data_IF_174103352715
#
_entry.id   IF_174103352715
#
_cell.length_a   1.000
_cell.length_b   1.000
_cell.length_c   1.000
_cell.angle_alpha   90.00
_cell.angle_beta   90.00
_cell.angle_gamma   90.00
#
_symmetry.space_group_name_H-M   'P 1'
#
loop_
_entity.id
_entity.type
_entity.pdbx_description
1 polymer ?
#
# COMPACT_ATOMS: atom_id res chain seq x y z
N UNK A 1 -2.52 -30.52 -10.90
CA UNK A 1 -1.16 -31.18 -10.51
C UNK A 1 -1.30 -30.72 -9.23
N UNK A 2 -1.41 -31.97 -7.98
CA UNK A 2 -1.49 -31.65 -6.49
C UNK A 2 -0.35 -30.35 -6.43
N UNK A 3 -0.69 -29.38 -5.77
CA UNK A 3 0.47 -28.59 -5.36
C UNK A 3 1.28 -28.44 -4.33
N UNK A 4 2.70 -28.87 -4.43
CA UNK A 4 3.28 -29.06 -3.02
C UNK A 4 2.70 -28.33 -2.06
N UNK A 5 2.88 -29.38 -0.61
CA UNK A 5 2.25 -28.92 0.52
C UNK A 5 3.58 -27.31 0.75
N UNK A 6 2.88 -26.01 1.23
CA UNK A 6 3.86 -24.94 1.43
C UNK A 6 4.22 -25.15 2.60
N UNK A 7 5.05 -25.41 3.42
CA UNK A 7 5.77 -24.75 4.58
C UNK A 7 5.42 -23.22 5.34
N UNK A 8 4.87 -23.55 6.54
CA UNK A 8 5.14 -21.71 6.95
C UNK A 8 5.61 -21.74 8.35
N UNK A 9 5.79 -20.56 8.40
CA UNK A 9 6.50 -20.35 9.45
C UNK A 9 5.66 -20.46 10.95
N UNK A 10 6.06 -21.59 11.98
CA UNK A 10 4.75 -21.35 13.37
C UNK A 10 4.96 -20.04 13.79
N UNK A 11 3.74 -20.45 15.12
CA UNK A 11 2.89 -19.00 15.44
C UNK A 11 3.98 -18.51 16.33
N UNK A 12 4.78 -20.06 16.98
CA UNK A 12 6.06 -19.45 17.81
C UNK A 12 7.32 -19.05 17.45
N UNK A 13 7.28 -18.42 15.86
CA UNK A 13 8.19 -17.43 15.45
C UNK A 13 7.89 -16.20 15.50
N UNK A 14 6.78 -15.76 15.27
CA UNK A 14 6.15 -13.89 15.58
C UNK A 14 5.76 -13.84 16.90
N UNK A 15 6.19 -14.63 18.05
CA UNK A 15 6.29 -14.06 19.31
C UNK A 15 7.21 -13.08 19.84
N UNK A 16 8.39 -13.31 19.28
CA UNK A 16 9.41 -12.47 19.13
C UNK A 16 9.39 -11.03 18.28
N UNK A 17 8.28 -10.75 17.16
CA UNK A 17 8.35 -9.84 16.48
C UNK A 17 7.13 -9.23 17.13
N UNK A 18 6.67 -9.55 17.88
CA UNK A 18 5.00 -8.86 18.29
C UNK A 18 5.66 -7.67 19.10
N UNK A 19 4.96 -6.49 19.47
CA UNK A 19 5.32 -5.54 20.19
C UNK A 19 4.89 -6.09 21.74
N UNK A 20 5.22 -5.48 23.34
CA UNK A 20 4.62 -5.36 24.26
C UNK A 20 3.60 -5.14 24.15
N UNK A 21 3.00 -3.84 23.47
CA UNK A 21 1.58 -3.79 23.62
C UNK A 21 0.61 -4.41 22.60
N UNK A 22 0.61 -4.96 21.52
CA UNK A 22 0.52 -6.38 21.30
C UNK A 22 -0.03 -7.53 21.84
N UNK A 23 1.54 -7.62 22.58
CA UNK A 23 1.11 -8.77 23.87
C UNK A 23 0.02 -8.42 24.85
N UNK A 24 0.45 -7.40 25.06
CA UNK A 24 -0.49 -7.26 26.31
C UNK A 24 -1.89 -7.15 25.89
N UNK A 25 -2.28 -7.13 25.02
CA UNK A 25 -3.93 -6.85 24.73
C UNK A 25 -4.47 -7.91 24.68
N UNK A 26 -5.67 -7.79 25.90
CA UNK A 26 -6.83 -8.61 25.97
C UNK A 26 -7.95 -8.62 25.24
N UNK A 27 -8.47 -10.18 24.06
CA UNK A 27 -9.36 -10.27 23.42
C UNK A 27 -10.46 -9.01 23.94
N UNK A 28 -11.19 -9.04 23.39
CA UNK A 28 -13.03 -8.03 24.04
C UNK A 28 -13.90 -9.18 24.59
N UNK A 29 -14.48 -8.83 25.53
CA UNK A 29 -15.14 -9.96 26.02
C UNK A 29 -16.06 -10.27 25.90
N UNK A 30 -16.40 -8.81 24.86
CA UNK A 30 -18.02 -9.03 24.00
C UNK A 30 -17.86 -9.79 22.38
N UNK A 31 -17.19 -9.17 22.27
CA UNK A 31 -16.14 -9.70 20.16
C UNK A 31 -15.58 -10.90 20.60
N UNK A 32 -15.03 -11.25 21.63
CA UNK A 32 -14.13 -12.91 21.71
C UNK A 32 -15.36 -13.73 21.39
N UNK A 33 -16.61 -13.80 22.02
CA UNK A 33 -18.23 -14.45 21.94
C UNK A 33 -18.71 -14.35 20.55
N UNK A 34 -18.71 -13.53 19.66
CA UNK A 34 -19.36 -13.30 18.67
C UNK A 34 -19.36 -14.54 17.67
N UNK A 35 -18.27 -15.53 17.41
CA UNK A 35 -18.16 -16.61 16.58
C UNK A 35 -18.85 -17.51 17.02
N UNK A 36 -19.73 -17.48 18.16
CA UNK A 36 -20.24 -18.32 19.17
C UNK A 36 -21.65 -18.04 18.39
N UNK A 37 -22.22 -16.96 18.32
CA UNK A 37 -23.40 -16.86 17.67
C UNK A 37 -23.88 -17.31 16.17
N UNK A 38 -22.53 -18.13 15.63
CA UNK A 38 -23.11 -18.55 14.15
C UNK A 38 -23.29 -20.32 14.21
N UNK A 39 -23.70 -20.90 15.86
CA UNK A 39 -23.45 -21.97 16.14
C UNK A 39 -25.02 -21.87 15.72
N UNK A 40 -25.35 -23.26 14.91
CA UNK A 40 -26.53 -23.13 14.46
C UNK A 40 -27.49 -23.93 15.71
N UNK A 41 -28.64 -23.13 15.68
CA UNK A 41 -30.14 -23.43 16.96
C UNK A 41 -29.49 -22.49 17.85
N UNK A 42 -28.90 -21.71 18.05
CA UNK A 42 -28.36 -20.56 19.21
C UNK A 42 -28.79 -19.70 18.86
N UNK A 43 -29.34 -19.12 20.34
CA UNK A 43 -30.20 -18.30 20.35
C UNK A 43 -29.40 -17.49 21.51
N UNK A 44 -29.53 -16.52 20.74
CA UNK A 44 -27.71 -15.35 21.36
C UNK A 44 -28.72 -14.23 22.19
N UNK A 45 -28.38 -13.89 23.03
CA UNK A 45 -28.73 -13.12 24.58
C UNK A 45 -27.12 -12.25 24.63
N UNK A 46 -26.18 -12.23 24.12
CA UNK A 46 -24.78 -11.79 23.95
C UNK A 46 -24.51 -10.11 23.57
N UNK A 47 -24.96 -9.86 22.98
CA UNK A 47 -24.20 -8.32 22.17
C UNK A 47 -25.68 -7.40 22.11
N UNK A 48 -25.85 -5.96 22.50
CA UNK A 48 -26.42 -5.19 22.52
C UNK A 48 -26.37 -4.87 20.87
N UNK A 49 -27.05 -5.82 20.15
CA UNK A 49 -27.20 -4.97 19.01
C UNK A 49 -28.13 -4.50 18.60
N UNK A 50 -29.03 -3.35 18.18
CA UNK A 50 -29.82 -3.10 17.82
C UNK A 50 -30.64 -3.84 16.45
N UNK A 51 -32.21 -4.09 17.12
CA UNK A 51 -32.55 -4.62 16.23
C UNK A 51 -32.81 -4.20 14.48
N UNK A 52 -32.78 -5.30 13.87
CA UNK A 52 -32.67 -4.45 12.27
C UNK A 52 -33.87 -3.70 11.72
N UNK A 53 -35.09 -4.19 12.17
CA UNK A 53 -36.71 -3.67 11.90
C UNK A 53 -36.17 -2.04 12.36
N UNK A 54 -35.57 -1.21 13.34
CA UNK A 54 -35.67 -0.07 13.73
C UNK A 54 -34.54 0.69 12.98
N UNK A 55 -33.84 -0.13 11.78
CA UNK A 55 -32.90 1.14 10.44
C UNK A 55 -34.06 1.47 9.76
N UNK A 56 -33.63 2.82 9.22
CA UNK A 56 -34.31 3.57 8.98
C UNK A 56 -34.07 3.80 7.51
N UNK A 57 -33.77 2.41 6.92
CA UNK A 57 -33.28 2.36 5.72
C UNK A 57 -33.74 0.92 4.97
N UNK A 58 -34.38 0.93 3.84
CA UNK A 58 -35.43 -0.14 3.12
C UNK A 58 -34.29 -0.62 2.24
N UNK A 59 -33.36 0.18 1.13
CA UNK A 59 -32.68 -0.42 0.29
C UNK A 59 -31.30 0.77 -0.36
N UNK A 60 -30.29 0.40 -0.62
CA UNK A 60 -29.43 1.28 -1.11
C UNK A 60 -29.15 0.94 -3.08
N UNK A 61 -29.63 1.82 -4.04
CA UNK A 61 -29.64 1.28 -5.26
C UNK A 61 -28.66 2.18 -5.89
N UNK A 62 -27.61 1.71 -6.58
CA UNK A 62 -26.49 2.61 -7.06
C UNK A 62 -25.93 2.17 -8.83
N UNK A 63 -26.06 2.85 -9.32
CA UNK A 63 -25.30 2.43 -10.93
C UNK A 63 -23.48 2.56 -10.83
N UNK A 64 -23.20 1.64 -11.46
CA UNK A 64 -21.69 1.53 -11.72
C UNK A 64 -21.50 1.02 -13.16
N UNK A 65 -20.09 1.59 -13.60
CA UNK A 65 -19.75 1.30 -14.89
C UNK A 65 -19.30 -0.22 -14.52
N UNK A 66 -19.34 -1.38 -16.07
CA UNK A 66 -19.37 -2.69 -16.44
C UNK A 66 -18.17 -2.45 -16.60
N UNK A 67 -16.89 -3.36 -16.30
CA UNK A 67 -15.69 -3.08 -16.75
C UNK A 67 -15.99 -3.48 -18.24
N UNK A 68 -14.55 -3.28 -19.14
CA UNK A 68 -14.91 -3.58 -20.44
C UNK A 68 -14.26 -5.00 -20.85
N UNK A 69 -15.05 -5.61 -21.71
CA UNK A 69 -15.48 -6.91 -21.96
C UNK A 69 -14.06 -7.25 -22.58
N UNK A 70 -13.48 -6.64 -23.39
CA UNK A 70 -11.81 -6.63 -23.68
C UNK A 70 -10.90 -5.48 -23.65
N UNK A 71 -9.39 -5.88 -23.50
CA UNK A 71 -8.39 -4.51 -23.04
C UNK A 71 -8.67 -3.68 -23.90
N UNK A 72 -8.47 -2.69 -23.63
CA UNK A 72 -8.71 -1.11 -24.22
C UNK A 72 -9.96 -0.78 -24.71
N UNK A 73 -10.95 -1.46 -24.37
CA UNK A 73 -12.18 -1.10 -24.79
C UNK A 73 -13.04 0.26 -23.41
N UNK A 74 -13.70 0.51 -23.85
CA UNK A 74 -14.97 1.29 -22.87
C UNK A 74 -15.53 0.80 -21.68
N UNK A 75 -16.01 1.22 -20.78
CA UNK A 75 -17.06 0.43 -20.56
C UNK A 75 -17.88 0.09 -20.92
N UNK A 76 -18.59 -1.42 -20.36
CA UNK A 76 -19.84 -1.65 -21.51
C UNK A 76 -20.99 -1.30 -21.17
N UNK A 77 -21.56 0.17 -20.57
CA UNK A 77 -22.71 0.68 -19.81
C UNK A 77 -22.29 0.99 -18.67
N UNK A 78 -23.83 1.13 -17.71
CA UNK A 78 -23.73 1.04 -16.64
C UNK A 78 -24.47 -0.31 -16.23
N UNK A 79 -23.92 -0.83 -15.16
CA UNK A 79 -24.86 -2.27 -14.21
C UNK A 79 -25.82 -1.31 -12.87
N UNK A 80 -26.98 -1.52 -13.07
CA UNK A 80 -27.88 -1.54 -11.43
C UNK A 80 -27.28 -1.97 -11.20
N UNK A 81 -27.43 -1.56 -9.51
CA UNK A 81 -26.76 -2.86 -8.00
C UNK A 81 -27.58 -2.26 -6.99
N UNK A 82 -28.19 -2.97 -6.14
CA UNK A 82 -29.14 -3.02 -4.99
C UNK A 82 -28.80 -3.52 -3.63
N UNK A 83 -28.75 -2.91 -2.58
CA UNK A 83 -28.30 -3.97 -1.09
C UNK A 83 -30.09 -3.54 -0.35
N UNK A 84 -30.48 -4.85 -0.39
CA UNK A 84 -31.55 -4.80 0.18
C UNK A 84 -31.58 -5.82 1.45
N UNK A 85 -32.88 -5.97 2.34
CA UNK A 85 -33.46 -7.32 2.95
C UNK A 85 -32.46 -7.28 3.78
N UNK A 86 -31.88 -8.79 3.80
CA UNK A 86 -30.89 -9.24 4.62
C UNK A 86 -29.42 -8.65 4.55
N UNK A 87 -29.20 -8.70 3.61
CA UNK A 87 -27.76 -8.08 2.97
C UNK A 87 -27.94 -6.97 3.77
N UNK A 88 -28.58 -5.82 3.11
CA UNK A 88 -28.49 -4.76 3.95
C UNK A 88 -28.84 -4.77 5.64
N UNK A 89 -29.52 -5.46 6.13
CA UNK A 89 -29.81 -5.75 7.48
C UNK A 89 -27.96 -6.37 8.37
N UNK A 90 -27.53 -6.93 7.62
CA UNK A 90 -26.18 -7.38 8.05
C UNK A 90 -24.75 -6.01 7.44
N UNK A 91 -25.34 -5.51 6.53
CA UNK A 91 -24.35 -4.26 5.98
C UNK A 91 -24.52 -3.11 7.25
N UNK A 92 -25.46 -2.71 7.91
CA UNK A 92 -26.04 -2.18 8.89
C UNK A 92 -25.83 -2.55 10.29
N UNK A 93 -25.28 -3.64 10.48
CA UNK A 93 -25.49 -4.16 11.92
C UNK A 93 -23.81 -4.47 12.18
N UNK A 94 -23.35 -4.57 13.35
CA UNK A 94 -22.12 -4.75 14.12
C UNK A 94 -21.96 -6.13 13.16
N UNK A 95 -20.66 -6.61 12.84
CA UNK A 95 -20.33 -7.45 12.31
C UNK A 95 -18.73 -7.96 12.66
N UNK A 96 -18.19 -8.70 11.84
CA UNK A 96 -16.35 -9.15 12.56
C UNK A 96 -15.84 -8.44 11.81
N UNK A 97 -14.05 -8.01 12.98
CA UNK A 97 -13.79 -7.18 13.24
C UNK A 97 -12.58 -7.13 11.76
N UNK A 98 -11.87 -8.32 11.11
CA UNK A 98 -11.07 -8.45 10.28
C UNK A 98 -12.03 -7.96 9.25
N UNK A 99 -13.14 -7.48 8.93
CA UNK A 99 -14.06 -7.39 7.76
C UNK A 99 -15.36 -7.96 7.73
N UNK A 100 -16.25 -8.02 6.65
CA UNK A 100 -17.11 -8.37 5.99
C UNK A 100 -17.13 -9.85 5.04
N UNK A 101 -17.23 -10.95 6.01
CA UNK A 101 -17.07 -12.35 5.35
C UNK A 101 -16.80 -12.62 3.83
N UNK A 102 -17.84 -12.36 3.14
CA UNK A 102 -18.44 -12.19 1.29
C UNK A 102 -16.98 -11.18 0.93
N UNK A 103 -16.57 -9.88 1.47
CA UNK A 103 -15.64 -9.00 0.84
C UNK A 103 -13.98 -9.74 1.42
N UNK A 104 -13.92 -10.34 2.42
CA UNK A 104 -12.68 -10.95 3.13
C UNK A 104 -12.55 -12.19 2.09
N UNK A 105 -13.58 -13.32 1.44
CA UNK A 105 -13.71 -14.31 0.48
C UNK A 105 -13.54 -14.09 -0.49
N UNK A 106 -13.88 -12.75 -1.09
CA UNK A 106 -13.54 -12.70 -2.52
C UNK A 106 -12.24 -12.13 -2.82
N UNK A 107 -11.31 -10.98 -1.73
CA UNK A 107 -10.18 -10.49 -1.71
C UNK A 107 -9.05 -11.62 -1.35
N UNK A 108 -9.79 -12.80 -0.87
CA UNK A 108 -8.83 -14.02 -0.58
C UNK A 108 -8.76 -14.66 -1.91
N UNK A 109 -9.89 -14.48 -3.09
CA UNK A 109 -9.81 -15.25 -3.52
C UNK A 109 -8.86 -14.36 -5.08
N UNK A 110 -8.97 -13.17 -4.71
CA UNK A 110 -7.77 -11.99 -4.98
C UNK A 110 -6.70 -12.06 -5.25
N UNK A 111 -6.02 -12.48 -3.69
CA UNK A 111 -4.51 -12.95 -3.66
C UNK A 111 -4.45 -14.06 -4.20
N UNK A 112 -4.72 -15.50 -4.66
CA UNK A 112 -5.20 -16.57 -5.04
C UNK A 112 -4.88 -16.58 -6.48
N UNK A 113 -5.55 -15.79 -7.21
CA UNK A 113 -6.13 -15.53 -8.69
C UNK A 113 -4.33 -14.69 -8.71
N UNK A 114 -4.34 -13.61 -7.71
CA UNK A 114 -2.79 -12.37 -8.49
C UNK A 114 -1.89 -12.89 -8.13
N UNK A 115 -1.48 -13.48 -7.11
CA UNK A 115 -0.18 -14.23 -6.24
C UNK A 115 0.05 -15.50 -6.04
N UNK A 116 -1.01 -16.34 -5.97
CA UNK A 116 -1.13 -18.00 -5.90
C UNK A 116 -0.89 -18.42 -4.79
N UNK A 117 -1.15 -17.14 -3.75
CA UNK A 117 -1.14 -17.98 -2.48
C UNK A 117 -2.31 -18.41 -1.81
N UNK A 118 -2.82 -19.67 -1.89
CA UNK A 118 -3.86 -20.28 -1.35
C UNK A 118 -3.87 -20.30 0.00
N UNK A 119 -5.30 -20.68 0.50
CA UNK A 119 -6.21 -20.95 1.65
C UNK A 119 -5.14 -21.87 2.53
N UNK A 120 -5.05 -21.73 3.83
CA UNK A 120 -4.30 -22.88 4.82
C UNK A 120 -2.94 -22.57 4.82
N UNK A 121 -1.59 -21.73 3.88
CA UNK A 121 -0.48 -21.27 3.64
C UNK A 121 0.15 -20.54 5.20
N UNK A 122 -0.82 -20.26 6.12
CA UNK A 122 -0.50 -19.66 7.20
C UNK A 122 -0.91 -18.06 6.99
N UNK A 123 -1.34 -17.79 6.38
CA UNK A 123 -1.60 -16.21 6.21
C UNK A 123 -3.37 -16.06 6.19
N UNK A 124 -3.50 -15.05 6.66
CA UNK A 124 -5.03 -14.84 6.28
C UNK A 124 -4.66 -13.13 5.99
N UNK A 125 -5.94 -12.30 5.86
CA UNK A 125 -6.83 -11.31 5.44
C UNK A 125 -6.97 -10.50 6.44
N UNK A 126 -7.04 -9.07 6.58
CA UNK A 126 -7.87 -7.97 7.51
C UNK A 126 -8.39 -6.65 6.48
N UNK A 127 -9.51 -6.10 7.01
CA UNK A 127 -10.10 -5.04 5.93
C UNK A 127 -9.94 -4.18 6.97
N UNK A 128 -9.67 -2.57 6.17
CA UNK A 128 -9.13 -2.11 7.23
C UNK A 128 -9.65 -0.52 6.26
N UNK A 129 -9.73 0.93 7.21
CA UNK A 129 -9.94 2.19 6.35
C UNK A 129 -9.14 2.64 5.22
N UNK A 130 -8.76 1.68 4.72
CA UNK A 130 -7.52 1.66 3.85
C UNK A 130 -6.20 1.37 3.95
N UNK A 131 -5.00 1.31 3.14
CA UNK A 131 -3.74 0.56 3.31
C UNK A 131 -3.25 1.44 5.35
N UNK A 132 -3.27 2.66 4.94
CA UNK A 132 -2.83 3.80 5.89
C UNK A 132 -3.59 3.18 7.50
N UNK A 133 -4.48 2.71 7.66
CA UNK A 133 -5.42 2.38 8.79
C UNK A 133 -4.44 0.83 9.27
N UNK A 134 -4.71 0.51 8.44
CA UNK A 134 -3.28 -1.35 8.49
C UNK A 134 -2.26 -1.22 8.99
N UNK A 135 -1.42 -0.03 8.32
CA UNK A 135 0.27 0.23 8.33
C UNK A 135 0.19 0.90 10.39
N UNK A 136 -0.68 1.64 10.43
CA UNK A 136 -0.15 2.27 11.84
C UNK A 136 -1.03 1.18 12.81
N UNK A 137 -1.76 -0.02 12.48
CA UNK A 137 -2.23 -0.86 13.94
C UNK A 137 -1.01 -2.16 12.95
N UNK A 138 -0.35 -2.08 12.00
CA UNK A 138 0.54 -3.28 12.26
C UNK A 138 2.03 -2.60 12.69
N UNK A 139 2.34 -1.39 12.15
CA UNK A 139 3.43 -0.47 13.23
C UNK A 139 3.27 -1.05 15.01
N UNK A 140 2.07 -0.39 15.24
CA UNK A 140 1.79 -0.56 16.86
C UNK A 140 1.89 -2.36 17.14
N UNK A 141 1.38 -3.19 16.34
CA UNK A 141 1.41 -4.40 16.43
C UNK A 141 2.83 -5.12 16.66
N UNK A 142 4.18 -4.30 16.00
CA UNK A 142 5.51 -5.13 15.32
C UNK A 142 6.58 -3.83 15.91
N UNK A 143 6.00 -3.00 16.55
CA UNK A 143 7.24 -1.89 17.10
C UNK A 143 6.87 -1.68 18.64
N UNK A 144 7.74 -1.63 19.01
CA UNK A 144 8.02 -1.39 20.58
C UNK A 144 8.52 0.83 20.16
N UNK A 145 8.20 1.61 21.38
CA UNK A 145 8.82 3.02 21.70
C UNK A 145 10.40 2.72 21.35
N UNK A 146 11.19 3.30 20.97
CA UNK A 146 12.35 3.01 20.55
C UNK A 146 13.10 2.06 19.80
N UNK A 147 12.28 1.70 19.10
CA UNK A 147 12.54 0.02 18.14
C UNK A 147 13.43 1.08 16.48
N UNK A 148 14.25 -0.14 16.55
CA UNK A 148 14.79 0.14 14.96
C UNK A 148 13.93 -0.40 13.83
N UNK A 149 13.54 0.60 12.79
CA UNK A 149 13.27 0.17 11.52
C UNK A 149 13.80 0.30 10.26
N UNK A 150 13.80 -0.83 9.34
CA UNK A 150 14.62 -0.45 7.72
C UNK A 150 13.49 0.14 7.31
N UNK A 151 13.76 1.24 6.52
CA UNK A 151 13.03 2.26 5.82
C UNK A 151 13.72 2.52 4.11
N UNK A 152 12.64 2.44 3.10
CA UNK A 152 13.20 2.71 2.21
C UNK A 152 13.11 4.30 2.36
N UNK A 153 14.88 5.26 1.55
CA UNK A 153 14.57 6.29 1.08
C UNK A 153 14.82 6.90 0.18
N UNK A 154 14.35 7.39 -0.59
CA UNK A 154 13.00 8.13 -0.06
C UNK A 154 11.78 7.44 0.02
N UNK A 155 11.41 7.72 0.86
CA UNK A 155 10.21 7.20 1.30
C UNK A 155 8.46 7.67 1.11
N UNK A 156 7.38 7.21 1.39
CA UNK A 156 6.37 7.92 1.50
C UNK A 156 6.08 8.56 2.40
N UNK A 157 5.80 9.80 2.89
CA UNK A 157 5.98 10.89 4.00
C UNK A 157 4.88 10.64 4.80
N UNK A 158 3.57 9.88 4.70
CA UNK A 158 2.60 9.45 5.39
C UNK A 158 2.94 8.60 5.94
N UNK A 159 3.90 7.61 6.16
CA UNK A 159 4.69 7.05 7.15
C UNK A 159 5.69 7.02 8.58
N UNK A 160 6.19 8.65 7.82
CA UNK A 160 7.01 8.99 8.76
C UNK A 160 6.68 8.95 10.02
N UNK A 161 5.71 10.16 10.05
CA UNK A 161 5.04 10.68 11.56
C UNK A 161 4.17 9.41 12.22
N UNK A 162 4.29 7.87 11.79
CA UNK A 162 4.01 6.92 12.46
C UNK A 162 5.00 6.25 12.90
N UNK A 163 5.93 6.14 12.67
CA UNK A 163 7.43 6.11 13.46
C UNK A 163 7.65 6.75 14.07
N UNK A 164 7.48 8.31 14.08
CA UNK A 164 7.81 9.24 15.08
C UNK A 164 7.50 9.51 16.42
N UNK A 165 5.86 8.68 15.87
CA UNK A 165 5.08 9.08 17.47
C UNK A 165 5.43 7.81 18.02
N UNK A 166 6.07 6.87 17.77
CA UNK A 166 7.07 5.96 18.62
C UNK A 166 8.21 5.56 18.96
N UNK A 167 8.99 7.34 18.48
CA UNK A 167 9.99 7.45 18.78
C UNK A 167 11.09 6.24 18.05
N UNK A 168 10.51 5.71 17.09
CA UNK A 168 11.41 4.84 16.03
C UNK A 168 13.05 5.24 15.97
N UNK A 169 13.88 4.23 15.38
CA UNK A 169 15.09 5.28 14.83
C UNK A 169 14.73 4.58 13.39
N UNK A 170 14.78 5.23 12.23
CA UNK A 170 14.32 5.34 10.79
C UNK A 170 15.64 5.00 10.80
N UNK A 171 16.37 3.65 10.17
CA UNK A 171 17.16 3.45 9.61
C UNK A 171 16.99 3.31 7.94
N UNK A 172 17.57 4.47 7.35
CA UNK A 172 17.52 4.81 6.33
C UNK A 172 18.37 3.53 5.26
N UNK A 173 17.34 3.01 4.46
CA UNK A 173 17.84 2.33 3.24
C UNK A 173 17.80 2.69 1.81
N UNK A 174 19.03 2.86 0.92
CA UNK A 174 18.79 3.80 -0.33
C UNK A 174 18.36 2.91 -1.26
N UNK A 175 17.91 4.08 -1.91
CA UNK A 175 17.07 3.27 -3.24
C UNK A 175 16.96 4.08 -4.30
N UNK A 176 17.19 3.45 -5.33
CA UNK A 176 17.55 3.77 -6.79
C UNK A 176 16.25 3.66 -7.95
N UNK A 177 16.64 3.84 -9.34
CA UNK A 177 15.51 3.28 -9.79
C UNK A 177 15.06 1.80 -9.96
N UNK A 178 15.83 1.18 -9.40
CA UNK A 178 15.37 -0.03 -9.27
C UNK A 178 14.76 -0.80 -8.08
N UNK A 179 14.59 0.20 -7.21
CA UNK A 179 13.84 0.33 -5.65
C UNK A 179 14.73 0.04 -5.25
N UNK A 180 14.59 -0.40 -3.42
CA UNK A 180 15.30 -0.66 -2.49
C UNK A 180 17.21 -0.97 -3.11
N UNK A 181 18.21 -0.66 -2.71
CA UNK A 181 19.67 -1.17 -2.74
C UNK A 181 19.63 -2.20 -1.89
N UNK A 182 20.36 -3.29 -2.01
CA UNK A 182 20.46 -4.48 -1.99
C UNK A 182 21.82 -4.44 -1.06
N UNK A 183 22.81 -3.59 -1.77
CA UNK A 183 24.23 -3.51 -1.59
C UNK A 183 24.46 -2.80 0.16
N UNK A 184 23.30 -1.48 -0.40
CA UNK A 184 22.80 -0.11 1.04
C UNK A 184 22.06 -1.18 2.43
N UNK A 185 21.21 -2.25 2.02
CA UNK A 185 20.89 -3.04 3.17
C UNK A 185 21.42 -4.15 3.76
N UNK A 186 22.42 -4.69 2.66
CA UNK A 186 23.78 -5.71 3.34
C UNK A 186 24.30 -4.98 4.31
N UNK A 187 25.14 -3.75 3.86
CA UNK A 187 26.05 -2.89 4.33
C UNK A 187 25.35 -2.65 5.99
N UNK A 188 23.75 -2.02 5.92
CA UNK A 188 23.57 -1.68 7.32
C UNK A 188 23.41 -3.51 8.21
N UNK A 189 23.06 -4.00 7.82
CA UNK A 189 22.80 -5.47 8.54
C UNK A 189 23.94 -5.83 8.75
N UNK A 190 25.10 -6.61 8.31
CA UNK A 190 26.01 -7.17 8.17
C UNK A 190 27.19 -6.14 9.73
N UNK A 191 27.30 -4.64 9.22
CA UNK A 191 27.89 -3.05 9.84
C UNK A 191 27.03 -3.17 11.44
N UNK A 192 25.99 -4.04 11.52
CA UNK A 192 25.35 -3.40 12.81
C UNK A 192 26.19 -3.72 13.86
N UNK A 193 26.13 -2.63 14.71
CA UNK A 193 26.57 -2.30 16.51
C UNK A 193 26.38 -3.83 16.72
N UNK A 194 27.76 -4.42 17.47
CA UNK A 194 27.57 -5.72 18.55
C UNK A 194 26.50 -5.23 19.53
N UNK A 195 25.69 -6.07 20.15
CA UNK A 195 24.83 -6.07 21.06
C UNK A 195 23.60 -4.89 21.29
N UNK A 196 23.71 -4.54 20.31
CA UNK A 196 22.33 -3.20 19.90
C UNK A 196 21.06 -4.63 18.87
N UNK A 197 19.93 -4.55 19.44
CA UNK A 197 18.75 -5.04 18.81
C UNK A 197 19.08 -4.52 17.49
N UNK A 198 18.86 -5.78 16.71
CA UNK A 198 18.83 -5.55 15.15
C UNK A 198 17.12 -5.49 14.73
N UNK A 199 17.34 -4.31 13.46
CA UNK A 199 15.79 -3.96 12.66
C UNK A 199 15.11 -5.30 12.61
N UNK A 200 13.98 -5.44 13.53
CA UNK A 200 12.73 -6.37 13.16
C UNK A 200 11.86 -6.32 11.78
N UNK A 201 12.05 -4.84 11.34
CA UNK A 201 10.71 -4.86 10.19
C UNK A 201 11.30 -3.93 8.63
N UNK A 202 11.28 -4.47 7.58
CA UNK A 202 11.37 -3.53 6.46
C UNK A 202 10.27 -3.16 6.12
N UNK A 203 10.03 -1.50 5.83
CA UNK A 203 9.28 -0.87 5.04
C UNK A 203 9.71 -0.36 3.98
N UNK A 204 8.66 -1.07 2.82
CA UNK A 204 9.08 -0.47 1.39
C UNK A 204 8.12 -0.86 0.64
N UNK A 205 8.21 0.17 -0.82
CA UNK A 205 6.76 0.18 -1.89
C UNK A 205 7.28 -0.09 -3.02
N UNK A 206 7.28 -1.12 -3.44
CA UNK A 206 8.22 -2.47 -4.44
C UNK A 206 7.52 -1.61 -5.61
N UNK A 207 6.00 -1.16 -6.15
CA UNK A 207 6.01 -0.82 -7.05
C UNK A 207 5.24 0.67 -7.42
N UNK A 208 5.76 1.49 -8.23
CA UNK A 208 5.42 3.23 -8.53
C UNK A 208 6.21 3.28 -6.75
N UNK A 209 7.15 3.26 -6.58
CA UNK A 209 7.19 3.87 -5.04
C UNK A 209 7.16 5.34 -4.71
N UNK A 210 6.41 5.67 -3.86
CA UNK A 210 6.43 7.28 -3.19
C UNK A 210 7.13 7.34 -2.86
N UNK A 211 7.98 8.58 -2.53
CA UNK A 211 8.25 9.31 -4.18
C UNK A 211 8.36 8.93 -5.38
N UNK A 212 9.92 7.93 -5.51
CA UNK A 212 10.07 8.02 -6.35
C UNK A 212 9.92 7.49 -7.96
N UNK A 213 8.77 6.86 -7.91
CA UNK A 213 8.29 6.26 -9.50
C UNK A 213 9.27 4.91 -9.63
N UNK A 214 9.78 4.64 -8.63
CA UNK A 214 10.89 3.63 -8.71
C UNK A 214 10.08 2.06 -8.66
N UNK A 215 10.13 0.95 -9.81
CA UNK A 215 9.50 -0.16 -9.15
C UNK A 215 10.49 -1.39 -9.03
N UNK A 216 10.39 -2.09 -8.05
CA UNK A 216 11.57 -3.25 -7.89
C UNK A 216 11.74 -4.06 -8.52
N UNK A 217 13.15 -4.54 -8.98
CA UNK A 217 13.28 -5.49 -10.11
C UNK A 217 13.25 -6.73 -9.58
N UNK A 218 13.46 -7.93 -10.38
CA UNK A 218 12.90 -9.37 -9.81
C UNK A 218 14.50 -9.50 -8.93
N UNK A 219 15.47 -9.24 -9.57
CA UNK A 219 16.83 -9.36 -8.69
C UNK A 219 16.73 -8.71 -7.55
N UNK A 220 16.73 -7.92 -7.73
CA UNK A 220 16.26 -6.89 -6.04
C UNK A 220 15.49 -7.37 -5.27
N UNK A 221 13.98 -7.84 -5.27
CA UNK A 221 13.24 -8.74 -4.51
C UNK A 221 14.14 -9.75 -3.88
N UNK A 222 14.66 -10.98 -5.03
CA UNK A 222 14.77 -12.22 -4.35
C UNK A 222 16.39 -11.80 -3.45
N UNK A 223 17.12 -10.63 -3.33
CA UNK A 223 18.14 -10.68 -2.88
C UNK A 223 17.36 -10.42 -1.05
N UNK A 224 16.56 -9.06 -1.70
CA UNK A 224 16.12 -8.50 -0.47
C UNK A 224 15.13 -9.96 0.62
N UNK A 225 14.87 -10.49 0.22
CA UNK A 225 13.96 -12.22 0.25
C UNK A 225 15.54 -13.27 0.98
N UNK A 226 16.27 -13.31 0.28
CA UNK A 226 17.38 -13.86 1.24
C UNK A 226 17.54 -13.02 2.11
N UNK A 227 18.08 -11.61 1.88
CA UNK A 227 18.62 -10.88 3.37
C UNK A 227 17.58 -10.89 4.60
N UNK A 228 16.36 -10.56 4.66
CA UNK A 228 14.86 -10.86 5.31
C UNK A 228 15.29 -12.41 6.43
N UNK A 229 15.39 -13.72 5.17
CA UNK A 229 16.25 -14.75 6.10
C UNK A 229 17.44 -14.63 7.29
N UNK A 230 18.34 -14.44 6.48
CA UNK A 230 19.41 -14.49 6.72
C UNK A 230 19.72 -13.57 7.65
N UNK A 231 19.08 -12.01 8.56
CA UNK A 231 19.08 -11.26 9.27
C UNK A 231 17.66 -11.76 10.36
N UNK A 232 16.78 -12.36 9.86
CA UNK A 232 15.41 -12.41 10.45
C UNK A 232 14.67 -11.19 10.75
N UNK A 233 14.26 -10.42 9.47
CA UNK A 233 12.96 -9.14 9.72
C UNK A 233 12.14 -9.73 8.78
N UNK A 234 11.20 -9.52 8.60
CA UNK A 234 9.47 -8.81 8.35
C UNK A 234 9.46 -7.74 7.08
N UNK A 235 8.78 -8.12 6.11
CA UNK A 235 8.86 -7.03 5.07
C UNK A 235 7.60 -6.64 4.90
N UNK A 236 7.39 -5.36 4.90
CA UNK A 236 5.87 -4.56 5.33
C UNK A 236 6.11 -4.42 3.80
N UNK A 237 5.45 -5.18 3.07
CA UNK A 237 5.52 -4.15 1.18
C UNK A 237 4.07 -3.66 0.74
N UNK A 238 4.52 -2.26 0.86
CA UNK A 238 3.19 -1.65 0.64
C UNK A 238 2.77 -1.10 -0.32
N UNK A 239 1.64 -1.42 -1.05
CA UNK A 239 1.02 -1.83 -2.48
C UNK A 239 -0.06 -1.00 -2.86
N UNK A 240 -0.19 -0.12 -2.84
CA UNK A 240 -1.24 1.14 -3.27
C UNK A 240 -1.56 1.47 -4.70
N UNK A 241 0.16 0.73 -5.65
CA UNK A 241 0.08 1.01 -6.89
C UNK A 241 0.11 0.48 -7.75
N UNK A 242 0.20 -1.10 -6.69
CA UNK A 242 0.72 -2.53 -7.74
C UNK A 242 -0.43 -2.78 -9.10
N UNK A 243 -1.56 -2.20 -8.95
CA UNK A 243 -2.30 -2.57 -10.25
C UNK A 243 -2.32 -1.39 -11.43
N UNK A 244 -1.98 -0.44 -11.11
CA UNK A 244 -1.51 1.07 -11.87
C UNK A 244 0.35 0.70 -12.23
N UNK A 245 0.65 -0.50 -13.07
CA UNK A 245 1.84 -1.14 -13.67
C UNK A 245 1.49 -1.23 -15.32
N UNK A 246 2.32 -0.14 -15.89
CA UNK A 246 1.98 0.22 -17.14
C UNK A 246 3.41 0.18 -17.70
N UNK A 247 4.46 -0.75 -17.24
CA UNK A 247 5.77 -1.29 -18.02
C UNK A 247 5.31 -2.83 -18.90
N UNK A 248 6.60 -2.90 -19.43
CA UNK A 248 5.97 -4.47 -20.21
C UNK A 248 6.00 -5.41 -19.21
N UNK A 249 6.88 -5.95 -18.49
CA UNK A 249 6.61 -7.09 -17.74
C UNK A 249 6.64 -7.29 -15.67
N UNK A 250 5.29 -7.46 -15.49
CA UNK A 250 5.37 -7.44 -13.92
C UNK A 250 6.03 -8.33 -13.16
N UNK A 251 7.30 -7.96 -12.57
CA UNK A 251 7.64 -8.69 -11.72
C UNK A 251 6.79 -9.44 -10.47
N UNK A 252 6.77 -10.69 -10.11
CA UNK A 252 5.98 -10.83 -9.21
C UNK A 252 5.97 -10.20 -7.50
N UNK A 253 4.99 -9.99 -6.93
CA UNK A 253 5.18 -9.25 -5.38
C UNK A 253 5.96 -10.43 -4.67
N UNK A 254 6.95 -9.55 -3.30
CA UNK A 254 7.15 -9.98 -2.40
C UNK A 254 6.43 -11.41 -1.86
N UNK A 255 5.11 -11.31 -1.60
CA UNK A 255 4.18 -11.85 -0.80
C UNK A 255 4.09 -13.21 -1.89
N UNK A 256 4.20 -12.94 -3.26
CA UNK A 256 3.83 -14.34 -4.12
C UNK A 256 5.36 -14.95 -4.40
N UNK A 257 6.45 -14.36 -4.62
CA UNK A 257 7.95 -14.29 -4.03
C UNK A 257 8.19 -15.17 -3.06
N UNK A 258 7.63 -15.01 -1.94
CA UNK A 258 7.94 -15.99 -0.76
C UNK A 258 7.80 -17.43 -0.92
N UNK A 259 6.60 -17.78 -1.62
CA UNK A 259 5.99 -19.11 -2.08
C UNK A 259 7.11 -19.45 -3.20
N UNK A 260 7.02 -18.78 -4.46
CA UNK A 260 6.86 -19.31 -5.54
C UNK A 260 8.72 -19.62 -6.19
N UNK A 261 9.83 -18.58 -5.29
CA UNK A 261 10.73 -18.60 -5.88
C UNK A 261 11.62 -20.10 -5.62
N UNK A 262 12.29 -20.42 -6.61
CA UNK A 262 13.66 -21.86 -6.70
C UNK A 262 14.33 -21.49 -5.61
N UNK A 263 15.00 -20.46 -5.59
CA UNK A 263 15.93 -20.52 -4.38
C UNK A 263 15.52 -20.45 -2.97
N UNK A 264 13.70 -20.54 -2.64
CA UNK A 264 13.49 -20.47 -1.49
C UNK A 264 12.54 -21.79 -1.26
N UNK A 265 12.55 -22.53 -2.09
CA UNK A 265 12.19 -24.25 -2.10
C UNK A 265 12.81 -25.18 -0.84
N UNK A 266 12.24 -25.03 -0.27
CA UNK A 266 12.42 -25.76 1.32
C UNK A 266 12.36 -25.10 2.45
N UNK A 267 12.27 -23.30 1.96
CA UNK A 267 12.20 -22.39 3.49
C UNK A 267 10.34 -22.04 3.21
N UNK A 268 10.26 -22.16 4.50
CA UNK A 268 8.91 -21.54 5.41
C UNK A 268 8.77 -20.11 5.06
N UNK A 269 7.15 -20.10 4.54
CA UNK A 269 6.42 -18.87 4.05
C UNK A 269 6.43 -18.26 5.20
N UNK A 270 5.85 -16.87 5.17
CA UNK A 270 5.48 -15.89 6.31
C UNK A 270 6.28 -14.74 6.48
N UNK A 271 6.87 -14.31 5.91
CA UNK A 271 8.12 -12.86 6.07
C UNK A 271 7.06 -11.84 5.64
N UNK A 272 6.36 -11.76 4.29
CA UNK A 272 5.82 -10.92 4.14
C UNK A 272 4.03 -10.28 4.46
N UNK A 273 4.48 -8.84 4.48
CA UNK A 273 3.10 -8.65 5.26
C UNK A 273 2.64 -7.20 4.03
N UNK A 274 1.47 -8.10 3.59
CA UNK A 274 1.19 -7.13 1.94
C UNK A 274 -0.01 -6.33 2.58
N UNK A 275 0.77 -5.06 2.19
CA UNK A 275 -0.74 -3.92 2.19
C UNK A 275 -0.96 -3.35 1.15
N UNK A 276 -2.57 -3.81 0.74
CA UNK A 276 -3.26 -3.61 -0.44
C UNK A 276 -4.18 -2.17 -0.31
N UNK A 277 -4.39 -1.20 -1.42
CA UNK A 277 -5.64 -0.21 -1.41
C UNK A 277 -6.45 -0.41 -2.61
N UNK A 278 -7.68 0.14 -2.30
CA UNK A 278 -8.76 0.44 -3.58
C UNK A 278 -8.42 1.71 -4.41
N UNK A 279 -7.67 2.37 -3.36
CA UNK A 279 -7.66 3.82 -3.14
C UNK A 279 -7.57 4.55 -4.35
N UNK A 280 -6.43 3.61 -5.61
CA UNK A 280 -6.11 4.23 -6.53
C UNK A 280 -6.42 3.63 -7.77
N UNK A 281 -7.11 2.56 -8.01
CA UNK A 281 -8.22 1.90 -8.84
C UNK A 281 -9.43 1.88 -8.96
N UNK A 282 -10.19 2.47 -7.68
CA UNK A 282 -11.77 2.77 -7.18
C UNK A 282 -11.52 3.77 -6.76
N UNK A 283 -12.30 3.94 -5.75
CA UNK A 283 -12.16 5.07 -5.23
C UNK A 283 -11.04 5.45 -3.86
N UNK A 284 -10.63 6.80 -3.30
CA UNK A 284 -9.95 6.71 -2.42
C UNK A 284 -10.91 7.04 -1.64
N UNK A 285 -12.18 7.77 -2.01
CA UNK A 285 -13.15 8.06 -0.75
C UNK A 285 -13.67 6.80 -0.08
N UNK A 286 -13.81 5.84 -1.00
CA UNK A 286 -14.78 4.31 -0.20
C UNK A 286 -13.84 4.01 1.17
N UNK A 287 -12.75 4.66 1.16
CA UNK A 287 -11.35 3.87 2.22
C UNK A 287 -11.53 2.46 2.56
N UNK A 288 -11.35 1.73 1.62
CA UNK A 288 -11.05 0.44 2.04
C UNK A 288 -9.49 0.11 1.62
N UNK A 289 -9.33 -0.64 2.63
CA UNK A 289 -7.75 -1.45 1.96
C UNK A 289 -7.65 -2.72 2.96
N UNK A 290 -6.82 -3.76 2.47
CA UNK A 290 -6.62 -4.76 3.40
C UNK A 290 -4.80 -5.04 2.86
N UNK A 291 -5.07 -5.54 4.33
CA UNK A 291 -3.76 -6.53 4.65
C UNK A 291 -3.50 -7.58 4.52
N UNK A 292 -2.49 -8.25 3.91
CA UNK A 292 -2.55 -10.04 3.83
C UNK A 292 -1.28 -10.36 4.46
N UNK A 293 -1.02 -11.47 4.80
CA UNK A 293 0.01 -11.99 5.74
C UNK A 293 -0.22 -12.95 6.74
N UNK A 294 1.02 -13.08 7.80
CA UNK A 294 0.55 -14.07 8.74
C UNK A 294 -0.20 -13.97 10.02
N UNK A 295 -1.27 -15.09 9.86
CA UNK A 295 -2.00 -15.01 11.10
C UNK A 295 -2.03 -14.65 12.40
N UNK A 296 -0.63 -14.53 12.97
CA UNK A 296 -0.75 -14.15 14.56
C UNK A 296 -0.25 -12.50 14.54
N UNK A 297 -0.02 -11.91 13.25
CA UNK A 297 -0.08 -10.83 13.07
C UNK A 297 -1.06 -10.23 12.83
N UNK A 298 -1.87 -10.55 11.52
CA UNK A 298 -3.28 -9.94 11.38
C UNK A 298 -4.06 -10.03 12.69
N UNK A 299 -4.14 -10.85 13.27
CA UNK A 299 -5.23 -11.20 14.85
C UNK A 299 -4.23 -10.25 15.40
N UNK A 300 -3.08 -9.64 15.74
CA UNK A 300 -3.06 -8.43 16.42
C UNK A 300 -3.27 -7.37 15.87
N UNK A 301 -3.11 -6.82 14.66
CA UNK A 301 -4.31 -5.90 13.82
C UNK A 301 -5.71 -6.09 14.22
N UNK A 302 -5.96 -6.83 14.13
CA UNK A 302 -7.41 -6.90 14.33
C UNK A 302 -7.81 -7.07 16.05
N UNK A 303 -7.20 -7.27 17.03
CA UNK A 303 -7.23 -6.77 18.14
C UNK A 303 -7.26 -5.35 18.18
N UNK A 304 -5.99 -4.90 17.37
CA UNK A 304 -6.58 -3.58 17.54
C UNK A 304 -7.76 -2.79 17.13
N UNK A 305 -7.91 -3.21 16.16
CA UNK A 305 -9.40 -2.25 15.20
C UNK A 305 -10.20 -2.93 16.16
N UNK A 306 -10.69 -4.04 16.56
CA UNK A 306 -11.60 -3.86 17.91
C UNK A 306 -11.73 -3.44 19.18
N UNK A 307 -10.76 -2.40 19.36
CA UNK A 307 -10.94 -1.33 20.55
C UNK A 307 -10.72 -0.29 19.78
N UNK A 308 -9.53 0.00 18.41
CA UNK A 308 -10.04 1.37 18.07
C UNK A 308 -11.22 2.04 17.20
N UNK A 309 -11.95 1.22 16.91
CA UNK A 309 -12.89 1.53 15.57
C UNK A 309 -13.62 0.35 15.47
N UNK A 310 -13.68 -1.17 16.50
CA UNK A 310 -14.43 -2.70 16.45
C UNK A 310 -14.24 -2.90 15.02
N UNK A 311 -14.89 -2.45 14.04
CA UNK A 311 -14.75 -3.03 12.59
C UNK A 311 -14.92 -1.63 11.31
N UNK A 312 -14.06 -1.73 10.55
CA UNK A 312 -14.38 -1.26 9.30
C UNK A 312 -15.51 -0.95 8.97
N UNK A 313 -15.78 0.43 7.94
CA UNK A 313 -17.26 0.69 8.06
C UNK A 313 -18.04 -0.50 6.81
N UNK A 314 -19.07 -1.03 7.64
CA UNK A 314 -20.05 -2.48 6.74
C UNK A 314 -20.73 -1.70 5.84
N UNK A 315 -21.34 -0.80 5.65
CA UNK A 315 -22.18 -0.77 4.52
C UNK A 315 -21.13 -0.26 3.28
N UNK A 316 -20.18 0.44 3.95
CA UNK A 316 -19.07 0.79 2.30
C UNK A 316 -18.43 -0.65 1.71
N UNK A 317 -18.25 -1.56 2.37
CA UNK A 317 -17.87 -2.56 2.68
C UNK A 317 -18.37 -3.43 1.73
N UNK A 318 -19.77 -3.31 2.01
CA UNK A 318 -21.13 -3.95 1.51
C UNK A 318 -21.49 -3.64 0.07
N UNK A 319 -20.82 -1.90 -0.49
CA UNK A 319 -21.20 -1.72 -1.46
C UNK A 319 -19.98 -2.13 -2.22
N UNK A 320 -18.87 -2.08 -1.82
CA UNK A 320 -17.32 -2.27 -2.28
C UNK A 320 -17.90 -3.80 -2.63
N UNK A 321 -18.21 -4.78 -2.28
CA UNK A 321 -18.32 -6.50 -2.45
C UNK A 321 -19.39 -6.57 -3.50
N UNK A 322 -20.51 -5.76 -3.22
CA UNK A 322 -21.27 -6.04 -4.70
C UNK A 322 -20.92 -5.62 -5.81
N UNK A 323 -20.29 -4.40 -5.89
CA UNK A 323 -19.55 -4.37 -7.07
C UNK A 323 -18.75 -5.19 -7.64
N UNK A 324 -17.64 -5.96 -6.81
CA UNK A 324 -16.67 -6.98 -6.92
C UNK A 324 -17.07 -8.00 -7.37
N UNK A 325 -18.54 -7.99 -6.50
CA UNK A 325 -18.83 -9.28 -7.11
C UNK A 325 -19.75 -9.51 -8.29
N UNK A 326 -20.69 -8.35 -8.57
CA UNK A 326 -21.19 -8.19 -9.81
C UNK A 326 -20.44 -7.97 -10.81
N UNK A 327 -18.99 -7.95 -10.91
CA UNK A 327 -17.36 -7.70 -12.01
C UNK A 327 -17.04 -9.44 -12.08
N UNK A 328 -16.67 -9.44 -10.67
CA UNK A 328 -15.70 -10.62 -10.89
C UNK A 328 -14.79 -10.62 -10.33
N UNK A 329 -13.13 -11.57 -10.68
CA UNK A 329 -11.64 -11.40 -10.32
C UNK A 329 -11.78 -10.83 -11.96
N UNK A 330 -11.96 -11.15 -12.90
CA UNK A 330 -11.64 -10.84 -14.55
C UNK A 330 -11.82 -9.54 -14.51
N UNK A 331 -13.06 -9.60 -14.60
CA UNK A 331 -13.77 -8.14 -14.60
C UNK A 331 -13.02 -6.71 -13.99
N UNK A 332 -12.83 -7.15 -12.83
CA UNK A 332 -11.76 -6.53 -11.41
C UNK A 332 -10.67 -5.84 -12.40
N UNK A 333 -10.14 -7.44 -13.11
CA UNK A 333 -8.79 -7.48 -13.78
C UNK A 333 -8.54 -6.80 -14.56
N UNK A 334 -9.54 -6.58 -15.39
CA UNK A 334 -9.93 -5.88 -16.86
C UNK A 334 -9.73 -4.36 -16.12
N UNK A 335 -10.99 -3.73 -15.41
CA UNK A 335 -10.83 -2.28 -14.71
C UNK A 335 -9.33 -2.43 -14.39
N UNK A 336 -8.87 -2.48 -13.93
CA UNK A 336 -7.03 -2.03 -13.42
C UNK A 336 -6.68 -1.94 -14.55
N UNK A 337 -6.52 -3.11 -15.27
CA UNK A 337 -5.71 -2.57 -16.92
C UNK A 337 -6.25 -1.31 -17.82
N UNK A 338 -7.61 -1.10 -17.62
CA UNK A 338 -7.96 0.19 -18.18
C UNK A 338 -7.76 1.18 -17.49
N UNK A 339 -8.18 1.18 -16.15
CA UNK A 339 -6.89 2.38 -15.33
C UNK A 339 -5.42 2.86 -15.43
N UNK A 340 -4.76 1.32 -15.66
CA UNK A 340 -3.64 1.68 -15.75
C UNK A 340 -3.05 2.80 -17.51
N UNK A 341 -3.69 1.97 -18.24
CA UNK A 341 -3.14 2.19 -19.08
C UNK A 341 -3.63 3.77 -19.68
N UNK A 342 -4.86 4.13 -18.69
CA UNK A 342 -5.33 5.54 -18.88
C UNK A 342 -3.65 6.12 -17.68
N UNK A 343 -3.82 6.00 -16.82
CA UNK A 343 -2.18 6.71 -15.88
C UNK A 343 -1.28 6.63 -17.00
N UNK A 344 -0.60 5.28 -17.88
CA UNK A 344 0.26 5.32 -18.82
C UNK A 344 0.06 6.59 -19.71
N UNK A 345 -0.75 6.75 -20.29
CA UNK A 345 -1.35 8.12 -21.26
C UNK A 345 -0.95 9.12 -20.56
N UNK A 346 -1.27 9.11 -19.38
CA UNK A 346 -1.11 10.93 -18.96
C UNK A 346 0.09 10.43 -18.55
N UNK A 347 1.30 9.65 -17.96
CA UNK A 347 2.64 9.69 -17.75
C UNK A 347 3.37 10.10 -19.32
N UNK A 348 3.50 9.51 -20.14
CA UNK A 348 3.67 9.46 -21.10
C UNK A 348 3.43 11.15 -21.92
N UNK A 349 2.13 11.93 -21.39
CA UNK A 349 1.96 13.08 -21.37
C UNK A 349 3.03 14.37 -20.85
N UNK A 350 2.96 14.09 -19.81
CA UNK A 350 4.12 14.63 -18.78
C UNK A 350 5.45 14.60 -19.08
N UNK A 351 5.72 13.01 -19.12
CA UNK A 351 7.11 13.32 -19.89
C UNK A 351 7.87 13.80 -20.71
N UNK A 352 6.88 14.22 -22.05
CA UNK A 352 6.93 14.59 -23.03
C UNK A 352 7.22 16.15 -22.71
N UNK A 353 6.46 16.62 -22.21
CA UNK A 353 6.24 18.02 -21.55
C UNK A 353 7.50 18.40 -20.62
N UNK A 354 8.07 17.69 -19.91
CA UNK A 354 9.71 17.62 -19.03
C UNK A 354 11.21 17.63 -20.02
N UNK A 355 10.93 16.68 -21.33
CA UNK A 355 11.61 16.91 -22.24
C UNK A 355 11.66 17.95 -22.70
N UNK A 356 10.40 18.63 -23.24
CA UNK A 356 10.29 19.88 -24.01
C UNK A 356 10.97 21.12 -22.67
N UNK A 357 10.31 21.05 -22.05
CA UNK A 357 10.93 22.34 -20.72
C UNK A 357 11.75 22.40 -19.75
N UNK A 358 12.44 20.99 -19.26
CA UNK A 358 12.95 20.56 -18.32
C UNK A 358 14.20 19.65 -18.55
N UNK A 359 14.49 19.43 -20.15
CA UNK A 359 16.29 18.76 -20.32
C UNK A 359 16.97 19.54 -20.15
N UNK A 360 17.96 18.70 -19.85
CA UNK A 360 19.44 20.00 -18.99
C UNK A 360 19.20 20.88 -18.20
N UNK A 361 17.31 20.47 -17.61
CA UNK A 361 17.23 21.61 -16.17
C UNK A 361 16.89 20.63 -14.87
N UNK A 362 16.65 19.18 -15.59
CA UNK A 362 15.97 18.63 -14.17
C UNK A 362 16.93 16.85 -15.11
N UNK A 363 17.18 15.82 -13.78
CA UNK A 363 17.47 14.67 -13.97
C UNK A 363 15.95 14.03 -13.52
N UNK A 364 15.58 13.01 -14.53
CA UNK A 364 14.74 12.11 -14.16
C UNK A 364 14.75 10.47 -14.67
N UNK A 365 13.67 9.63 -14.17
CA UNK A 365 13.96 8.16 -14.49
C UNK A 365 12.68 8.16 -14.70
N UNK A 366 12.29 7.48 -16.19
CA UNK A 366 10.59 7.67 -16.48
C UNK A 366 9.91 6.26 -15.71
N UNK A 367 8.92 6.21 -14.56
CA UNK A 367 8.40 5.83 -14.22
C UNK A 367 7.79 4.51 -14.88
N UNK A 368 7.52 3.45 -14.26
CA UNK A 368 7.05 2.24 -14.69
C UNK A 368 5.34 1.76 -14.07
N UNK A 369 5.12 2.35 -13.21
CA UNK A 369 3.68 2.26 -12.27
C UNK A 369 3.60 3.64 -11.20
N UNK A 370 2.30 3.52 -10.77
CA UNK A 370 2.20 4.50 -9.96
C UNK A 370 1.61 5.81 -10.65
N UNK A 371 2.03 6.65 -9.70
CA UNK A 371 1.51 8.41 -10.17
C UNK A 371 2.24 9.62 -10.41
N UNK A 372 3.75 9.03 -10.04
CA UNK A 372 4.86 10.60 -9.35
C UNK A 372 5.67 10.42 -10.41
N UNK A 373 6.69 11.82 -10.79
CA UNK A 373 7.62 12.03 -11.08
C UNK A 373 8.62 11.82 -10.07
N UNK A 374 9.92 11.66 -9.83
CA UNK A 374 10.56 12.38 -9.15
C UNK A 374 12.19 12.64 -10.10
N UNK A 375 12.38 13.70 -9.93
CA UNK A 375 13.22 14.55 -10.24
C UNK A 375 14.31 15.28 -9.59
N UNK A 376 15.31 15.23 -9.86
CA UNK A 376 16.71 16.56 -9.46
C UNK A 376 16.61 17.61 -10.31
N UNK A 377 16.14 18.16 -9.87
CA UNK A 377 16.92 20.26 -9.88
C UNK A 377 18.40 20.12 -10.50
N UNK A 378 18.62 20.56 -11.45
CA UNK A 378 19.95 20.67 -11.60
C UNK A 378 20.28 22.48 -11.70
N UNK A 379 20.58 22.46 -10.44
CA UNK A 379 21.02 24.17 -10.10
C UNK A 379 21.92 24.15 -9.56
N UNK A 380 22.91 24.87 -10.18
CA UNK A 380 24.94 24.83 -9.20
C UNK A 380 24.60 25.25 -7.63
N UNK A 381 24.94 25.03 -7.03
CA UNK A 381 25.26 25.13 -5.37
C UNK A 381 23.69 25.18 -4.80
N UNK A 382 22.91 24.61 -5.62
CA UNK A 382 21.27 24.58 -4.84
C UNK A 382 20.92 23.33 -4.40
N UNK A 383 21.31 22.89 -3.39
CA UNK A 383 20.81 21.57 -2.85
C UNK A 383 19.54 21.55 -2.31
N UNK A 384 18.37 22.32 -1.75
CA UNK A 384 17.55 22.42 -1.12
C UNK A 384 16.25 22.97 -1.83
N UNK A 385 15.51 21.99 -2.58
CA UNK A 385 14.47 22.01 -3.34
C UNK A 385 13.22 22.94 -2.71
N UNK A 386 12.77 22.64 -1.54
CA UNK A 386 12.05 23.40 -0.44
C UNK A 386 12.23 24.72 -0.70
N UNK A 387 13.14 25.77 -0.72
CA UNK A 387 13.34 27.06 -0.84
C UNK A 387 12.93 27.25 -2.60
N UNK A 388 12.90 26.54 -3.25
CA UNK A 388 12.72 26.02 -5.09
C UNK A 388 11.15 26.42 -4.71
N UNK A 389 10.89 25.25 -4.86
CA UNK A 389 9.48 24.92 -4.50
C UNK A 389 8.15 25.89 -3.78
N UNK A 390 8.68 26.34 -2.10
CA UNK A 390 7.75 27.15 -1.64
C UNK A 390 7.79 27.90 -1.57
N UNK A 391 8.43 29.13 -2.75
CA UNK A 391 9.03 30.31 -2.81
C UNK A 391 8.40 30.55 -4.44
N UNK A 392 9.44 30.44 -5.27
CA UNK A 392 9.79 30.92 -6.67
C UNK A 392 8.58 30.07 -7.39
N UNK A 393 8.59 28.53 -7.38
CA UNK A 393 7.77 27.91 -8.26
C UNK A 393 5.84 28.08 -7.68
N UNK A 394 6.02 28.41 -6.16
CA UNK A 394 4.62 28.56 -5.92
C UNK A 394 3.80 30.12 -6.21
N UNK A 395 4.94 30.64 -6.26
CA UNK A 395 4.39 32.73 -6.64
C UNK A 395 4.57 32.63 -8.18
N UNK A 396 4.99 31.34 -9.31
CA UNK A 396 4.37 31.24 -10.39
C UNK A 396 3.39 30.20 -10.43
N UNK A 397 2.56 30.06 -9.56
CA UNK A 397 1.40 28.85 -9.49
C UNK A 397 1.70 27.66 -10.01
N UNK A 398 2.79 27.08 -9.53
CA UNK A 398 3.01 26.05 -9.66
C UNK A 398 3.53 24.94 -7.91
N UNK A 399 2.81 24.51 -7.98
CA UNK A 399 2.90 23.99 -6.66
C UNK A 399 3.20 22.13 -6.65
N UNK A 400 4.47 21.66 -6.52
CA UNK A 400 5.15 20.58 -6.66
C UNK A 400 5.36 20.17 -4.22
N UNK A 401 6.09 19.03 -4.54
CA UNK A 401 6.30 18.01 -3.06
C UNK A 401 7.85 18.87 -3.56
N UNK A 402 8.94 19.37 -2.33
CA UNK A 402 10.32 19.24 -2.07
C UNK A 402 10.06 17.96 -1.72
N UNK A 403 11.66 17.59 -1.94
CA UNK A 403 12.32 16.19 -1.35
C UNK A 403 12.44 16.08 -0.37
N UNK A 404 12.67 16.90 0.42
CA UNK A 404 13.32 17.19 1.65
C UNK A 404 11.46 16.18 2.53
N UNK A 405 10.40 16.19 2.15
CA UNK A 405 9.33 15.32 2.78
C UNK A 405 9.25 13.96 2.48
N UNK A 406 10.36 13.69 1.92
CA UNK A 406 10.55 12.13 1.59
C UNK A 406 11.16 11.76 2.28
N UNK A 407 12.25 12.36 2.77
CA UNK A 407 13.82 11.97 4.05
C UNK A 407 12.74 11.90 5.33
N UNK A 408 13.32 10.54 6.03
CA UNK A 408 13.22 10.20 7.25
C UNK A 408 14.33 11.45 8.29
N UNK A 409 15.11 11.77 7.71
CA UNK A 409 15.87 12.91 8.84
C UNK A 409 15.21 14.33 7.82
N UNK A 410 15.11 15.06 7.05
CA UNK A 410 14.12 15.92 6.76
C UNK A 410 15.70 16.64 6.03
N UNK A 411 16.57 16.31 5.64
CA UNK A 411 18.05 16.88 5.00
C UNK A 411 17.42 17.25 3.86
N UNK A 412 18.27 18.25 3.52
CA UNK A 412 18.30 18.94 2.30
C UNK A 412 18.29 18.22 0.84
N UNK A 413 17.68 18.37 0.15
CA UNK A 413 17.88 17.30 -1.33
C UNK A 413 17.26 18.26 -2.66
N UNK A 414 17.79 18.71 -3.59
CA UNK A 414 17.30 19.07 -4.91
C UNK A 414 16.05 18.48 -5.55
N UNK A 415 16.21 16.97 -4.88
CA UNK A 415 14.83 16.62 -5.97
C UNK A 415 13.06 17.24 -5.26
N UNK A 416 12.44 16.80 -6.60
CA UNK A 416 11.19 17.26 -6.15
C UNK A 416 10.51 16.20 -6.51
N UNK A 417 9.09 16.04 -6.04
CA UNK A 417 8.18 14.96 -6.41
C UNK A 417 6.97 15.86 -6.97
N UNK A 418 6.74 15.42 -8.34
CA UNK A 418 5.23 15.82 -9.08
C UNK A 418 4.29 14.82 -9.61
N UNK A 419 3.22 14.87 -9.06
CA UNK A 419 2.41 14.39 -9.63
C UNK A 419 1.50 13.86 -11.05
N UNK A 420 1.22 13.34 -11.98
CA UNK A 420 0.80 13.22 -12.67
C UNK A 420 -0.48 12.95 -13.05
N UNK A 421 -1.33 12.74 -11.89
CA UNK A 421 -2.89 12.34 -12.10
C UNK A 421 -3.62 12.71 -12.71
N UNK A 422 -3.58 14.32 -12.53
CA UNK A 422 -5.01 15.12 -12.52
C UNK A 422 -4.96 16.18 -12.85
N UNK A 423 -3.91 16.47 -13.21
CA UNK A 423 -4.18 17.67 -14.76
C UNK A 423 -4.17 17.46 -16.27
N UNK A 424 -4.71 18.47 -16.73
CA UNK A 424 -4.79 18.27 -18.18
C UNK A 424 -3.39 18.05 -19.41
N UNK A 425 -3.38 17.97 -20.50
CA UNK A 425 -2.36 18.03 -20.92
C UNK A 425 -1.74 19.32 -21.56
N UNK A 426 -2.66 20.68 -21.29
CA UNK A 426 -2.15 21.93 -21.00
C UNK A 426 -2.32 22.63 -20.05
N UNK A 427 -2.47 22.22 -18.88
CA UNK A 427 -2.08 22.36 -17.63
C UNK A 427 -0.48 21.93 -17.28
N UNK A 428 -0.76 20.65 -17.97
CA UNK A 428 0.63 20.04 -17.56
C UNK A 428 2.15 20.48 -18.36
N UNK A 429 1.68 21.03 -19.44
CA UNK A 429 2.79 21.69 -20.36
C UNK A 429 2.88 22.85 -20.00
N UNK A 430 1.93 23.95 -18.73
CA UNK A 430 1.91 25.18 -18.76
C UNK A 430 2.66 24.94 -17.18
N UNK A 431 2.66 24.49 -16.45
CA UNK A 431 3.32 23.94 -15.21
C UNK A 431 4.40 23.54 -15.62
N UNK A 432 5.47 22.74 -16.58
CA UNK A 432 6.49 22.49 -16.65
C UNK A 432 7.08 23.70 -17.27
N UNK A 433 6.41 24.87 -18.07
CA UNK A 433 6.99 25.82 -18.54
C UNK A 433 7.34 26.35 -17.17
N UNK A 434 6.38 26.89 -16.82
CA UNK A 434 6.68 27.81 -15.45
C UNK A 434 7.55 27.62 -14.40
N UNK A 435 7.92 25.79 -14.46
CA UNK A 435 8.88 25.17 -13.71
C UNK A 435 10.33 25.17 -14.12
N UNK A 436 10.03 25.36 -15.39
CA UNK A 436 11.44 25.95 -16.16
C UNK A 436 12.03 27.03 -15.82
N UNK A 437 10.96 28.00 -16.32
CA UNK A 437 11.49 29.47 -15.88
C UNK A 437 12.26 29.75 -14.70
N UNK A 438 11.52 28.89 -13.46
CA UNK A 438 11.94 28.72 -12.38
C UNK A 438 13.37 28.32 -11.84
N UNK A 439 13.26 27.29 -12.75
CA UNK A 439 15.20 26.50 -12.78
C UNK A 439 16.18 27.59 -13.00
N UNK A 440 15.91 28.37 -14.61
CA UNK A 440 16.58 29.19 -14.98
C UNK A 440 17.16 30.15 -13.99
N UNK A 441 15.89 31.33 -13.67
CA UNK A 441 16.24 32.37 -12.77
C UNK A 441 17.19 31.55 -11.58
N UNK A 442 16.65 30.91 -11.01
CA UNK A 442 17.63 30.38 -9.79
C UNK A 442 19.19 30.32 -10.13
N UNK A 443 19.21 29.42 -11.46
CA UNK A 443 20.61 29.20 -11.75
C UNK A 443 21.54 30.71 -12.35
N UNK A 444 20.69 31.75 -12.53
CA UNK A 444 21.07 32.98 -13.24
C UNK A 444 21.02 34.01 -11.64
N UNK A 445 20.27 33.39 -10.55
CA UNK A 445 21.14 33.87 -9.39
C UNK A 445 22.23 33.46 -8.51
N UNK A 446 22.17 32.22 -9.01
CA UNK A 446 23.56 30.96 -8.36
C UNK A 446 24.91 31.53 -9.12
N UNK A 447 24.93 31.95 -11.02
CA UNK A 447 26.31 32.51 -11.40
C UNK A 447 26.31 33.67 -11.03
#
# INVERSE_FOLDING_TARGET
MASTPVESLPESFYLAFLSDLARARQPSPIRSLFPLEATPGLLSLLAGKPNPTTFPFTSFSFSAQAPPVEDGQKAAGDIALTLSGAELAAALQYGPTGGMAPLVDWLHGLQETVHGRLHGEGWTLSVGSGSQDLLSKAITALLNPGDSVLVQSPVYAGVIPLFHSLNCAQIEVEADADGISTVSLRAILEGWPVGKPKPRVLYTIPYGGNPTGATATLSRRKEVLQLAREHNFLIMEDDPYFYLFYGSERTPSYFAMERADSSCAGHPVGRVLRFDSISKILSAGMRIGFASGPAPILRAIDAHTATANLQPASLTQAITHKLLDAWGHDGFLAHTRGVSNFYRIKRDVFEAAMQRHLAGLAEWSAPQSGLFFWFKLLIPGAEDSAQIVRTQAFERGVLALPGTVFLPNGRATAYVRAAFSLLTPDEVDEALKRLRDTILDARAASA
#
